data_IF_498028087029
#
_entry.id   IF_498028087029
#
_cell.length_a   1.000
_cell.length_b   1.000
_cell.length_c   1.000
_cell.angle_alpha   90.00
_cell.angle_beta   90.00
_cell.angle_gamma   90.00
#
_symmetry.space_group_name_H-M   'P 1'
#
loop_
_entity.id
_entity.type
_entity.pdbx_description
1 polymer ?
#
# COMPACT_ATOMS: atom_id res chain seq x y z
N UNK A 1 -70.79 -20.76 -31.39
CA UNK A 1 -70.21 -18.83 -30.70
C UNK A 1 -69.72 -19.03 -28.98
N UNK A 2 -68.80 -19.03 -28.48
CA UNK A 2 -67.57 -17.81 -29.34
C UNK A 2 -66.33 -18.85 -28.69
N UNK A 3 -65.37 -19.18 -28.94
CA UNK A 3 -63.76 -19.39 -28.68
C UNK A 3 -63.27 -18.49 -28.20
N UNK A 4 -62.58 -19.09 -26.94
CA UNK A 4 -62.01 -17.97 -26.08
C UNK A 4 -60.72 -18.47 -26.40
N UNK A 5 -59.96 -17.72 -27.33
CA UNK A 5 -58.32 -17.47 -27.52
C UNK A 5 -57.35 -17.30 -26.48
N UNK A 6 -56.37 -17.61 -25.82
CA UNK A 6 -55.39 -17.73 -25.00
C UNK A 6 -54.73 -16.88 -25.18
N UNK A 7 -53.93 -15.42 -25.12
CA UNK A 7 -52.90 -15.20 -25.54
C UNK A 7 -51.98 -14.94 -24.76
N UNK A 8 -51.06 -16.21 -25.40
CA UNK A 8 -49.77 -15.70 -24.75
C UNK A 8 -49.20 -14.37 -24.17
N UNK A 9 -48.55 -13.77 -23.46
CA UNK A 9 -47.82 -12.41 -23.73
C UNK A 9 -46.70 -12.58 -23.39
N UNK A 10 -45.30 -12.58 -23.97
CA UNK A 10 -43.80 -12.51 -24.15
C UNK A 10 -43.15 -11.93 -23.64
N UNK A 11 -42.78 -11.88 -22.51
CA UNK A 11 -42.14 -10.69 -21.73
C UNK A 11 -40.38 -10.75 -22.45
N UNK A 12 -40.26 -9.82 -23.32
CA UNK A 12 -38.97 -9.95 -23.72
C UNK A 12 -38.11 -8.18 -22.78
N UNK A 13 -37.52 -8.75 -22.04
CA UNK A 13 -36.37 -7.89 -20.96
C UNK A 13 -35.19 -7.44 -21.66
N UNK A 14 -35.88 -6.08 -21.89
CA UNK A 14 -34.81 -5.15 -22.90
C UNK A 14 -33.72 -5.30 -21.85
N UNK A 15 -32.48 -5.83 -21.85
CA UNK A 15 -31.22 -5.72 -20.81
C UNK A 15 -30.70 -4.16 -21.37
N UNK A 16 -31.10 -3.16 -20.54
CA UNK A 16 -30.29 -1.81 -21.49
C UNK A 16 -28.62 -1.72 -20.83
N UNK A 17 -28.04 -1.47 -21.39
CA UNK A 17 -26.23 -1.78 -21.42
C UNK A 17 -26.60 -0.67 -20.01
N UNK A 18 -26.03 -0.91 -18.94
CA UNK A 18 -25.01 -0.37 -17.79
C UNK A 18 -24.26 0.64 -18.60
N UNK A 19 -24.56 2.12 -18.91
CA UNK A 19 -23.90 2.94 -18.91
C UNK A 19 -23.01 3.36 -17.40
N UNK A 20 -21.83 3.06 -17.90
CA UNK A 20 -20.83 3.70 -16.58
C UNK A 20 -21.20 4.96 -16.78
N UNK A 21 -21.12 5.66 -15.44
CA UNK A 21 -21.13 7.29 -15.11
C UNK A 21 -19.78 7.62 -15.59
N UNK A 22 -19.97 9.04 -16.20
CA UNK A 22 -18.30 9.31 -16.25
C UNK A 22 -17.59 9.17 -15.30
N UNK A 23 -16.68 8.81 -14.80
CA UNK A 23 -15.73 9.10 -14.22
C UNK A 23 -15.31 10.43 -13.71
N UNK A 24 -15.74 11.40 -12.61
CA UNK A 24 -15.38 12.63 -12.61
C UNK A 24 -14.29 13.08 -12.53
N UNK A 25 -13.78 14.16 -13.69
CA UNK A 25 -12.86 14.50 -13.51
C UNK A 25 -12.14 15.94 -11.77
N UNK A 26 -11.35 15.27 -11.29
CA UNK A 26 -11.08 15.54 -10.23
C UNK A 26 -9.41 16.21 -9.85
N UNK A 27 -9.90 17.74 -9.14
CA UNK A 27 -8.77 18.40 -8.62
C UNK A 27 -8.04 17.82 -7.65
N UNK A 28 -6.72 17.43 -7.63
CA UNK A 28 -6.01 17.27 -6.53
C UNK A 28 -4.90 17.28 -5.86
N UNK A 29 -4.62 17.94 -4.66
CA UNK A 29 -3.18 18.61 -4.82
C UNK A 29 -2.71 17.88 -3.25
N UNK A 30 -1.67 17.80 -3.14
CA UNK A 30 -1.06 16.74 -1.79
C UNK A 30 0.68 16.47 -2.73
N UNK A 31 1.31 16.06 -1.92
CA UNK A 31 2.50 15.06 -1.71
C UNK A 31 2.34 14.03 -2.98
N UNK A 32 3.43 14.36 -4.34
CA UNK A 32 3.36 13.56 -5.19
C UNK A 32 4.58 13.12 -4.81
N UNK A 33 4.67 11.19 -4.89
CA UNK A 33 5.71 10.34 -4.74
C UNK A 33 5.97 9.61 -5.65
N UNK A 34 7.09 9.52 -5.93
CA UNK A 34 7.72 8.72 -7.31
C UNK A 34 9.18 8.23 -6.56
N UNK A 35 8.80 7.00 -5.74
CA UNK A 35 10.29 6.93 -5.11
C UNK A 35 11.04 5.37 -6.22
N UNK A 36 10.68 4.96 -6.57
CA UNK A 36 11.25 3.69 -7.66
C UNK A 36 10.45 3.68 -9.19
N UNK A 37 10.96 2.90 -10.08
CA UNK A 37 10.86 3.17 -11.70
C UNK A 37 9.80 3.01 -11.53
N UNK A 38 8.88 3.44 -12.03
CA UNK A 38 7.24 2.89 -12.84
C UNK A 38 6.23 3.14 -11.56
N UNK A 39 6.70 3.52 -10.42
CA UNK A 39 5.80 3.53 -9.10
C UNK A 39 5.56 5.15 -8.87
N UNK A 40 4.16 5.47 -8.62
CA UNK A 40 3.81 6.87 -8.82
C UNK A 40 2.50 7.02 -7.95
N UNK A 41 2.57 7.83 -6.67
CA UNK A 41 1.43 8.26 -5.84
C UNK A 41 0.90 9.82 -5.74
N UNK A 42 -0.37 9.61 -5.58
CA UNK A 42 -0.74 11.17 -5.13
C UNK A 42 -0.94 11.19 -3.49
N UNK A 43 -0.52 11.93 -2.63
CA UNK A 43 -1.17 11.97 -1.15
C UNK A 43 -2.07 13.36 -0.60
N UNK A 44 -2.83 13.09 -0.88
CA UNK A 44 -4.17 14.07 -0.46
C UNK A 44 -4.52 14.24 0.93
N UNK A 45 -5.72 14.86 1.49
CA UNK A 45 -6.39 15.17 2.22
C UNK A 45 -7.40 13.85 2.64
N UNK A 46 -7.90 13.40 1.72
CA UNK A 46 -8.73 12.20 1.17
C UNK A 46 -7.82 10.82 1.07
N UNK A 47 -6.55 10.74 1.51
CA UNK A 47 -5.72 9.86 1.21
C UNK A 47 -5.26 9.92 0.89
N UNK A 48 -4.31 8.67 0.12
CA UNK A 48 -3.32 8.12 -0.99
C UNK A 48 -3.69 7.46 -2.19
N UNK A 49 -3.66 8.20 -3.32
CA UNK A 49 -4.03 7.70 -4.89
C UNK A 49 -2.69 6.95 -5.89
N UNK A 50 -3.34 6.28 -5.92
CA UNK A 50 -2.69 5.09 -6.60
C UNK A 50 -2.40 6.05 -8.20
N UNK A 51 -1.04 5.83 -8.78
CA UNK A 51 -1.19 6.83 -10.26
C UNK A 51 -0.45 5.50 -10.63
N UNK A 52 0.84 5.06 -10.62
CA UNK A 52 1.10 4.48 -11.31
C UNK A 52 1.91 3.16 -10.55
N UNK A 53 1.87 1.48 -10.45
CA UNK A 53 2.34 0.47 -10.08
C UNK A 53 3.23 -0.72 -10.83
N UNK A 54 5.10 -0.86 -10.41
CA UNK A 54 5.47 -1.47 -11.16
C UNK A 54 5.13 -2.62 -11.97
N UNK A 55 4.94 -2.83 -13.12
CA UNK A 55 4.54 -4.37 -13.34
C UNK A 55 2.91 -4.73 -13.46
N UNK A 56 2.28 -3.49 -13.13
CA UNK A 56 0.68 -3.37 -12.54
C UNK A 56 -0.09 -2.50 -13.28
N UNK A 57 -1.30 -1.62 -12.52
CA UNK A 57 -1.89 -0.76 -12.86
C UNK A 57 -0.96 1.07 -13.20
N UNK A 58 -1.30 1.11 -14.51
CA UNK A 58 -0.36 2.63 -15.20
C UNK A 58 -1.46 3.56 -15.57
N UNK A 59 -1.52 4.90 -14.82
CA UNK A 59 -2.78 5.74 -15.15
C UNK A 59 -1.87 6.12 -16.69
N UNK A 60 -3.55 7.04 -17.54
CA UNK A 60 -3.10 7.73 -18.91
C UNK A 60 -2.60 9.06 -18.92
N UNK A 61 -1.82 9.33 -19.22
CA UNK A 61 -1.12 11.34 -19.07
C UNK A 61 -0.03 11.40 -18.62
N UNK A 62 0.42 12.72 -18.58
CA UNK A 62 1.76 13.11 -18.11
C UNK A 62 1.90 13.54 -16.64
N UNK A 63 3.05 13.12 -15.86
CA UNK A 63 3.34 13.38 -14.63
C UNK A 63 3.75 14.60 -14.10
N UNK A 64 3.65 15.28 -13.57
CA UNK A 64 3.74 16.16 -12.77
C UNK A 64 5.70 16.86 -13.24
N UNK A 65 6.17 17.81 -13.69
CA UNK A 65 7.80 17.75 -13.97
C UNK A 65 7.81 19.02 -12.58
N UNK A 66 8.85 18.56 -12.44
CA UNK A 66 9.50 19.30 -10.64
C UNK A 66 11.00 20.04 -11.06
N UNK A 67 11.40 20.68 -10.47
CA UNK A 67 12.41 21.72 -10.54
C UNK A 67 13.74 20.98 -9.43
N UNK A 68 14.85 21.29 -9.17
CA UNK A 68 15.68 20.64 -7.40
C UNK A 68 15.16 21.65 -6.35
N UNK A 69 14.23 22.39 -6.65
CA UNK A 69 13.69 23.39 -5.47
C UNK A 69 12.13 22.65 -5.03
N UNK A 70 11.42 21.78 -6.03
CA UNK A 70 10.34 21.53 -5.76
C UNK A 70 10.08 19.92 -5.41
N UNK A 71 11.82 19.40 -6.07
CA UNK A 71 11.71 17.99 -5.55
C UNK A 71 12.80 17.66 -4.40
N UNK A 72 12.37 17.05 -3.61
CA UNK A 72 13.02 16.69 -2.57
C UNK A 72 13.61 14.90 -2.47
N UNK A 73 15.07 14.40 -3.43
CA UNK A 73 15.64 13.30 -3.38
C UNK A 73 15.48 12.39 -2.31
N UNK A 74 15.10 11.29 -2.58
CA UNK A 74 15.11 10.10 -1.89
C UNK A 74 15.76 9.00 -1.83
N UNK A 75 16.16 8.58 -3.49
CA UNK A 75 16.79 7.63 -3.90
C UNK A 75 17.54 8.00 -5.46
N UNK A 76 18.69 8.16 -5.45
CA UNK A 76 19.19 8.57 -6.86
C UNK A 76 18.38 9.90 -7.71
N UNK A 77 17.35 9.69 -8.57
CA UNK A 77 16.87 11.01 -9.19
C UNK A 77 15.17 10.61 -8.72
N UNK A 78 14.42 9.85 -7.64
CA UNK A 78 13.45 9.54 -7.51
C UNK A 78 12.96 10.15 -5.93
N UNK A 79 12.01 10.82 -5.48
CA UNK A 79 11.82 11.26 -4.43
C UNK A 79 10.19 11.75 -4.44
N UNK A 80 10.13 12.86 -3.70
CA UNK A 80 8.90 13.41 -3.90
C UNK A 80 8.57 15.15 -4.20
N UNK A 81 7.34 15.42 -4.24
CA UNK A 81 7.43 16.59 -4.27
C UNK A 81 5.57 17.20 -3.91
N UNK A 82 5.42 18.43 -3.72
CA UNK A 82 4.20 18.96 -4.08
C UNK A 82 3.58 19.18 -5.11
N UNK A 83 2.58 18.70 -5.65
CA UNK A 83 1.71 18.68 -6.85
C UNK A 83 0.45 18.95 -6.41
N UNK A 84 -0.31 19.30 -7.64
CA UNK A 84 -1.47 19.15 -8.23
C UNK A 84 -2.19 18.55 -9.39
N UNK A 85 -2.65 17.27 -9.15
CA UNK A 85 -3.32 16.48 -10.72
C UNK A 85 -4.42 16.64 -10.84
N UNK A 86 -4.82 16.97 -12.02
CA UNK A 86 -6.64 17.17 -12.62
C UNK A 86 -6.83 15.85 -13.14
N UNK A 87 -7.26 14.51 -12.53
CA UNK A 87 -7.52 13.48 -13.22
C UNK A 87 -8.99 12.88 -13.15
N UNK A 88 -9.61 11.86 -13.58
CA UNK A 88 -10.56 10.86 -13.16
C UNK A 88 -10.14 10.14 -12.01
N UNK A 89 -10.88 10.37 -11.02
CA UNK A 89 -10.85 9.64 -9.83
C UNK A 89 -11.90 8.65 -9.35
N UNK A 90 -11.12 7.58 -9.49
CA UNK A 90 -11.61 6.03 -9.03
C UNK A 90 -11.97 6.00 -7.70
N UNK A 91 -13.06 6.51 -6.33
CA UNK A 91 -12.65 6.39 -5.16
C UNK A 91 -13.16 5.18 -4.54
N UNK A 92 -13.52 3.85 -5.54
CA UNK A 92 -13.53 2.57 -5.08
C UNK A 92 -12.60 1.89 -4.72
N UNK A 93 -11.59 2.54 -5.88
CA UNK A 93 -10.11 1.68 -6.40
C UNK A 93 -8.80 2.41 -5.76
N UNK A 94 -9.20 3.84 -5.08
CA UNK A 94 -8.11 5.14 -4.80
C UNK A 94 -7.42 5.01 -5.44
N UNK A 95 -7.96 5.16 -7.46
CA UNK A 95 -7.00 5.50 -8.02
C UNK A 95 -7.29 6.52 -8.78
N UNK A 96 -5.87 7.44 -9.46
CA UNK A 96 -6.39 8.50 -10.54
C UNK A 96 -6.03 7.49 -11.83
N UNK A 97 -6.80 7.92 -12.17
CA UNK A 97 -6.90 7.46 -14.01
C UNK A 97 -6.46 8.59 -15.04
N UNK A 98 -6.61 8.71 -16.45
CA UNK A 98 -6.72 9.95 -17.26
C UNK A 98 -5.85 11.26 -16.86
N UNK A 99 -4.90 11.39 -16.63
CA UNK A 99 -3.98 12.44 -15.89
C UNK A 99 -4.30 13.61 -17.02
N UNK A 100 -5.27 14.52 -16.95
CA UNK A 100 -5.44 15.57 -17.82
C UNK A 100 -4.62 16.95 -17.25
N UNK A 101 -4.21 16.67 -16.58
CA UNK A 101 -3.16 18.34 -16.06
C UNK A 101 -2.36 17.45 -14.68
N UNK A 102 -1.33 17.52 -14.85
CA UNK A 102 -0.37 17.70 -13.40
C UNK A 102 0.53 18.79 -13.14
N UNK A 103 0.79 19.20 -12.25
CA UNK A 103 1.45 20.59 -12.07
C UNK A 103 2.41 20.57 -10.67
N UNK A 104 3.27 20.89 -10.76
CA UNK A 104 4.45 21.17 -9.21
C UNK A 104 4.10 22.15 -8.94
N UNK A 105 4.30 22.30 -7.52
CA UNK A 105 3.74 23.30 -6.42
C UNK A 105 5.59 23.00 -5.92
N UNK A 106 5.16 24.68 -5.02
CA UNK A 106 6.10 25.05 -4.20
C UNK A 106 6.11 24.26 -2.70
N UNK A 107 7.33 23.15 -2.53
CA UNK A 107 7.16 22.63 -1.20
C UNK A 107 6.07 22.92 0.18
N UNK A 108 6.40 24.27 0.19
CA UNK A 108 5.61 25.01 1.37
C UNK A 108 4.10 24.56 0.95
N UNK A 109 3.79 24.49 -0.12
CA UNK A 109 2.16 24.65 -0.17
C UNK A 109 1.62 23.19 0.78
N UNK A 110 2.40 22.37 0.38
CA UNK A 110 2.37 20.75 1.22
C UNK A 110 2.43 20.81 2.81
N UNK A 111 4.00 21.41 2.81
CA UNK A 111 4.35 21.58 4.27
C UNK A 111 3.55 22.74 4.99
N UNK A 112 2.76 23.70 4.33
CA UNK A 112 1.29 24.12 5.36
C UNK A 112 0.42 23.99 5.58
N UNK A 113 -0.40 22.43 5.11
CA UNK A 113 -1.48 21.77 5.23
C UNK A 113 -1.47 21.39 6.16
N UNK A 114 -2.12 21.26 7.09
CA UNK A 114 -1.79 20.35 8.57
C UNK A 114 -2.41 18.83 8.52
N UNK A 115 -3.86 19.13 7.10
CA UNK A 115 -3.78 17.56 7.10
C UNK A 115 -3.17 16.56 6.14
N UNK A 116 -2.14 17.09 5.86
CA UNK A 116 -0.63 16.68 4.78
C UNK A 116 0.40 16.13 5.67
N UNK A 117 1.06 15.30 5.60
CA UNK A 117 2.35 14.67 6.14
C UNK A 117 3.18 14.25 5.27
N UNK A 118 4.23 15.39 5.74
CA UNK A 118 5.22 15.56 4.19
C UNK A 118 5.86 13.74 4.68
N UNK A 119 6.50 13.41 3.59
CA UNK A 119 6.96 12.14 2.85
C UNK A 119 8.19 12.03 3.88
N UNK A 120 8.44 11.17 4.49
CA UNK A 120 9.90 10.18 4.69
C UNK A 120 11.06 10.63 3.88
N UNK A 121 12.27 10.96 4.82
CA UNK A 121 13.58 11.12 3.74
C UNK A 121 13.98 9.75 3.51
N UNK A 122 14.16 9.07 2.82
CA UNK A 122 15.16 7.96 2.59
C UNK A 122 16.48 8.23 3.03
N UNK A 123 16.83 7.85 3.76
CA UNK A 123 18.75 7.08 3.90
C UNK A 123 19.11 6.17 3.69
N UNK A 124 19.76 5.98 2.35
CA UNK A 124 20.13 5.12 1.86
C UNK A 124 18.93 4.10 0.96
N UNK A 125 18.18 4.70 0.27
CA UNK A 125 16.94 4.00 -0.14
C UNK A 125 15.88 3.48 0.88
N UNK A 126 16.14 3.93 2.62
CA UNK A 126 15.00 3.09 2.90
C UNK A 126 14.50 4.59 4.04
N UNK A 127 13.33 4.57 4.29
CA UNK A 127 12.64 5.35 4.97
C UNK A 127 12.79 5.77 6.38
N UNK A 128 13.18 6.35 6.69
CA UNK A 128 13.60 6.55 8.47
C UNK A 128 12.38 7.31 9.44
N UNK A 129 12.41 6.72 10.25
CA UNK A 129 10.97 7.34 11.23
C UNK A 129 11.28 8.67 12.02
N UNK A 130 10.59 9.20 12.61
CA UNK A 130 10.72 10.36 13.37
C UNK A 130 11.67 9.74 14.30
N UNK A 131 12.95 10.43 15.25
CA UNK A 131 13.59 10.24 16.26
C UNK A 131 12.91 10.08 17.21
N UNK A 132 11.52 10.37 17.74
CA UNK A 132 11.17 10.37 18.79
C UNK A 132 10.22 9.29 18.47
N UNK A 133 10.72 8.24 17.45
CA UNK A 133 9.29 7.52 17.13
C UNK A 133 9.36 6.24 18.75
N UNK A 134 8.42 5.94 19.16
CA UNK A 134 8.50 4.81 20.43
C UNK A 134 8.82 3.31 19.79
N UNK A 135 9.27 2.27 20.79
CA UNK A 135 9.64 1.02 20.80
C UNK A 135 8.93 0.43 21.48
N UNK A 136 8.71 -0.93 20.19
CA UNK A 136 8.14 -1.63 20.54
C UNK A 136 9.12 -3.00 20.89
N UNK A 137 8.72 -3.92 21.94
CA UNK A 137 9.83 -5.13 22.26
C UNK A 137 8.95 -6.20 22.62
N UNK A 138 8.85 -7.32 22.30
CA UNK A 138 8.93 -8.56 22.73
C UNK A 138 9.59 -9.87 22.64
N UNK A 139 9.08 -10.99 23.13
CA UNK A 139 10.20 -11.99 22.78
C UNK A 139 10.33 -12.54 21.25
N UNK A 140 11.45 -12.32 20.41
CA UNK A 140 11.79 -12.73 19.44
C UNK A 140 12.26 -11.65 18.69
N UNK A 141 11.71 -10.27 18.65
CA UNK A 141 11.92 -8.95 17.97
C UNK A 141 11.11 -8.03 18.40
N UNK A 142 12.09 -6.81 18.31
CA UNK A 142 10.99 -5.23 18.05
C UNK A 142 11.65 -4.71 16.77
N UNK A 143 10.61 -3.50 17.08
CA UNK A 143 10.79 -2.46 15.97
C UNK A 143 10.13 -0.81 16.39
N UNK A 144 10.21 -0.09 15.76
CA UNK A 144 10.06 1.55 16.18
C UNK A 144 8.10 1.72 14.90
N UNK A 145 7.62 2.49 15.40
CA UNK A 145 6.31 3.09 15.08
C UNK A 145 6.52 4.21 15.10
N UNK A 146 5.23 5.51 13.95
CA UNK A 146 5.40 6.51 14.38
C UNK A 146 4.37 6.72 15.75
N UNK A 147 4.85 8.06 16.57
CA UNK A 147 4.03 8.26 17.49
C UNK A 147 2.37 9.08 17.45
N UNK A 148 1.78 8.34 18.35
CA UNK A 148 0.44 9.05 18.32
C UNK A 148 -0.31 7.28 17.98
N UNK A 149 0.19 6.26 16.76
CA UNK A 149 -0.81 5.02 16.40
C UNK A 149 -0.47 4.46 17.89
N UNK A 150 -2.11 3.71 17.60
CA UNK A 150 -2.21 2.25 18.55
C UNK A 150 -1.64 1.35 18.38
N UNK A 151 -0.90 0.72 19.07
CA UNK A 151 -0.50 -0.58 19.14
C UNK A 151 -1.18 -1.48 19.84
N UNK A 152 -2.04 -2.75 19.29
CA UNK A 152 -2.20 -4.15 19.50
C UNK A 152 -1.43 -5.36 19.54
N UNK A 153 -1.79 -6.26 20.74
CA UNK A 153 -1.23 -7.44 20.29
C UNK A 153 -2.21 -8.45 21.09
N UNK A 154 -2.08 -9.43 19.79
CA UNK A 154 -3.19 -10.89 19.96
C UNK A 154 -2.17 -12.13 19.48
N UNK A 155 -1.76 -13.12 20.55
CA UNK A 155 -0.85 -14.33 20.17
C UNK A 155 0.30 -13.88 19.85
N UNK A 156 0.94 -14.35 18.54
CA UNK A 156 2.70 -14.08 17.88
C UNK A 156 1.95 -12.79 17.36
N UNK A 157 1.23 -12.14 17.09
CA UNK A 157 0.54 -11.09 16.13
C UNK A 157 0.46 -9.64 16.73
N UNK A 158 1.00 -8.79 16.02
CA UNK A 158 1.17 -7.17 16.65
C UNK A 158 -0.06 -6.38 15.37
N UNK A 159 -0.91 -5.48 15.80
CA UNK A 159 -1.62 -4.51 14.97
C UNK A 159 -1.06 -3.25 15.54
N UNK A 160 -0.71 -2.86 14.30
CA UNK A 160 -0.75 -0.73 14.81
C UNK A 160 -1.69 -0.13 13.61
N UNK A 161 -2.48 0.41 14.75
CA UNK A 161 -3.09 1.76 14.01
C UNK A 161 -2.49 2.81 13.59
N UNK A 162 -3.10 3.68 12.65
CA UNK A 162 -2.99 5.17 12.43
C UNK A 162 -3.87 5.68 12.96
N UNK A 163 -4.16 7.08 13.57
CA UNK A 163 -4.90 7.91 14.46
C UNK A 163 -6.28 7.64 13.38
N UNK A 164 -5.92 7.92 12.28
CA UNK A 164 -7.48 7.88 11.20
C UNK A 164 -7.58 6.75 10.65
N UNK A 165 -7.38 5.61 11.06
CA UNK A 165 -8.08 3.89 10.58
C UNK A 165 -9.52 4.09 10.65
N UNK A 166 -10.17 3.87 9.69
CA UNK A 166 -11.47 3.89 9.32
C UNK A 166 -12.14 2.63 10.59
N UNK A 167 -13.14 3.58 11.25
CA UNK A 167 -13.76 2.39 11.95
C UNK A 167 -14.15 0.44 11.46
N UNK A 168 -14.12 0.47 10.24
CA UNK A 168 -14.01 -1.00 9.70
C UNK A 168 -13.18 -1.53 9.70
N UNK A 169 -12.03 -0.77 9.55
CA UNK A 169 -10.63 -1.49 9.46
C UNK A 169 -10.14 -2.27 10.58
N UNK A 170 -9.79 -3.79 10.33
CA UNK A 170 -9.47 -4.48 11.49
C UNK A 170 -7.53 -3.80 12.15
N UNK A 171 -7.26 -3.56 11.13
CA UNK A 171 -5.69 -2.93 11.57
C UNK A 171 -5.22 -1.78 10.69
N UNK A 172 -4.01 -0.92 10.85
CA UNK A 172 -3.47 -0.03 9.51
C UNK A 172 -2.15 -1.13 9.30
N UNK A 173 -1.68 -1.68 9.93
CA UNK A 173 -0.40 -3.15 9.83
C UNK A 173 -0.79 -4.20 10.95
N UNK A 174 -0.86 -4.81 10.41
CA UNK A 174 -0.52 -6.03 10.71
C UNK A 174 0.84 -7.05 11.02
N UNK A 175 1.36 -7.76 11.87
CA UNK A 175 2.46 -8.41 11.56
C UNK A 175 2.44 -9.20 12.83
N UNK A 176 2.83 -11.08 12.04
CA UNK A 176 2.52 -11.96 12.75
C UNK A 176 4.17 -12.35 12.91
N UNK A 177 4.56 -12.87 13.74
CA UNK A 177 5.99 -13.75 14.31
C UNK A 177 5.82 -14.76 13.90
N UNK A 178 6.67 -15.94 13.39
CA UNK A 178 6.94 -16.72 12.82
C UNK A 178 7.83 -17.34 12.43
N UNK A 179 7.86 -18.80 12.99
CA UNK A 179 9.05 -19.61 13.02
C UNK A 179 8.84 -20.74 11.49
N UNK A 180 9.92 -20.71 10.61
CA UNK A 180 10.03 -22.01 9.70
C UNK A 180 11.14 -21.43 8.77
N UNK A 181 10.93 -22.10 7.62
CA UNK A 181 11.83 -21.22 6.29
C UNK A 181 10.97 -19.98 5.63
N UNK A 182 12.05 -19.48 4.60
CA UNK A 182 11.72 -18.29 4.31
C UNK A 182 10.74 -18.90 3.40
N UNK A 183 11.02 -19.87 2.74
CA UNK A 183 9.60 -20.26 1.67
C UNK A 183 8.60 -20.45 1.97
N UNK A 184 8.23 -21.06 3.32
CA UNK A 184 6.95 -21.64 4.17
C UNK A 184 6.20 -20.10 4.67
N UNK A 185 7.17 -19.20 4.55
CA UNK A 185 6.48 -18.36 5.00
C UNK A 185 6.03 -17.12 3.89
N UNK A 186 6.93 -16.92 2.92
CA UNK A 186 6.66 -16.63 1.52
C UNK A 186 5.23 -17.24 1.23
N UNK A 187 5.30 -18.71 0.79
CA UNK A 187 3.98 -18.96 0.35
C UNK A 187 2.22 -18.41 0.90
N UNK A 188 2.57 -18.04 2.12
CA UNK A 188 1.96 -17.67 3.30
C UNK A 188 1.48 -16.06 2.49
N UNK A 189 2.74 -15.73 1.76
CA UNK A 189 2.16 -14.21 1.30
C UNK A 189 1.45 -14.41 -0.71
N UNK A 190 1.76 -15.58 -0.49
CA UNK A 190 1.54 -15.93 -2.69
C UNK A 190 2.69 -15.82 -3.05
N UNK A 191 4.01 -15.17 -2.36
CA UNK A 191 4.68 -15.51 -3.14
C UNK A 191 5.76 -16.67 -3.50
N UNK A 192 6.04 -16.56 -4.53
CA UNK A 192 7.01 -17.80 -4.78
C UNK A 192 8.05 -17.20 -5.46
N UNK A 193 8.77 -18.82 -6.01
CA UNK A 193 9.65 -18.60 -6.99
C UNK A 193 9.66 -18.97 -8.44
N UNK A 194 10.16 -18.10 -9.26
CA UNK A 194 9.96 -18.47 -11.25
C UNK A 194 11.72 -18.39 -11.68
N UNK A 195 12.26 -19.44 -12.08
CA UNK A 195 14.06 -19.03 -12.43
C UNK A 195 14.74 -18.57 -11.54
N UNK A 196 14.66 -18.15 -10.41
CA UNK A 196 15.74 -17.87 -9.26
C UNK A 196 15.22 -16.29 -8.86
N UNK A 197 13.80 -16.17 -9.37
CA UNK A 197 12.86 -14.33 -9.04
C UNK A 197 11.95 -14.69 -7.89
N UNK A 198 11.89 -14.14 -7.15
CA UNK A 198 10.88 -14.07 -6.36
C UNK A 198 9.64 -13.17 -6.61
N UNK A 199 8.34 -14.06 -7.01
CA UNK A 199 7.25 -13.23 -7.81
C UNK A 199 6.45 -13.00 -7.06
N UNK A 200 4.92 -12.76 -7.26
CA UNK A 200 3.81 -12.84 -6.62
C UNK A 200 2.90 -12.94 -7.47
N UNK A 201 1.37 -13.81 -7.13
CA UNK A 201 0.45 -14.22 -7.77
C UNK A 201 -0.71 -13.80 -6.71
N UNK A 202 -0.91 -12.42 -5.99
CA UNK A 202 -2.09 -11.82 -5.65
C UNK A 202 -3.14 -11.07 -5.81
N UNK A 203 -4.17 -10.94 -5.44
CA UNK A 203 -5.60 -10.58 -6.55
C UNK A 203 -5.57 -10.29 -8.02
N UNK A 204 -5.80 -9.36 -8.81
CA UNK A 204 -6.43 -9.49 -9.90
C UNK A 204 -5.16 -9.36 -10.92
N UNK A 205 -3.98 -8.74 -10.33
CA UNK A 205 -2.78 -8.50 -11.21
C UNK A 205 -2.14 -9.53 -11.39
N UNK A 206 -1.36 -9.34 -12.99
CA UNK A 206 -0.60 -9.86 -13.50
C UNK A 206 1.06 -10.49 -12.80
N UNK A 207 0.94 -11.65 -12.69
CA UNK A 207 2.19 -12.22 -11.80
C UNK A 207 3.44 -11.36 -11.96
N UNK A 208 4.20 -10.51 -11.17
CA UNK A 208 4.94 -9.76 -11.05
C UNK A 208 6.28 -9.80 -9.82
N UNK A 209 7.52 -9.52 -10.63
CA UNK A 209 8.59 -9.88 -9.33
C UNK A 209 8.55 -9.08 -8.29
N UNK A 210 8.58 -9.94 -7.02
CA UNK A 210 9.31 -9.39 -5.27
C UNK A 210 9.89 -8.27 -5.08
N UNK A 211 9.97 -7.72 -4.29
CA UNK A 211 11.20 -6.64 -4.31
C UNK A 211 11.80 -7.34 -2.79
N UNK A 212 13.24 -7.59 -3.40
CA UNK A 212 14.15 -8.16 -2.32
C UNK A 212 14.29 -6.68 -1.32
N UNK A 213 14.54 -7.20 -0.34
CA UNK A 213 14.83 -5.87 0.87
C UNK A 213 15.46 -6.60 2.25
N UNK A 214 16.03 -5.50 2.72
CA UNK A 214 17.74 -6.28 3.72
C UNK A 214 17.42 -5.12 4.49
N UNK A 215 18.19 -5.23 5.83
CA UNK A 215 18.01 -4.87 6.76
C UNK A 215 19.58 -5.42 7.77
N UNK A 216 19.19 -5.07 9.20
CA UNK A 216 20.41 -5.45 10.02
C UNK A 216 20.42 -6.32 10.54
N UNK A 217 20.65 -7.25 10.45
CA UNK A 217 20.51 -9.08 10.44
C UNK A 217 19.23 -9.60 9.37
N UNK A 218 19.01 -9.27 8.69
CA UNK A 218 17.43 -10.02 8.09
C UNK A 218 17.85 -9.11 6.83
N UNK A 219 16.81 -10.37 5.91
CA UNK A 219 16.81 -10.01 4.15
C UNK A 219 15.26 -10.45 4.35
N UNK A 220 14.41 -10.28 3.51
CA UNK A 220 13.41 -9.85 3.25
C UNK A 220 12.65 -9.72 1.77
N UNK A 221 11.48 -9.99 1.47
CA UNK A 221 10.42 -9.84 0.44
C UNK A 221 9.56 -8.71 0.66
N UNK A 222 9.44 -8.06 -0.39
CA UNK A 222 8.18 -6.46 -0.18
C UNK A 222 7.39 -6.69 -1.34
N UNK A 223 6.17 -6.90 -1.58
CA UNK A 223 5.27 -6.04 -2.31
C UNK A 223 4.28 -5.31 -2.28
N UNK A 224 3.68 -5.15 -3.48
CA UNK A 224 2.48 -4.06 -3.42
C UNK A 224 1.49 -4.71 -4.42
N UNK A 225 0.25 -5.07 -4.05
CA UNK A 225 -0.79 -5.85 -5.01
C UNK A 225 -1.88 -5.12 -4.36
N UNK A 226 -2.78 -5.66 -5.33
CA UNK A 226 -4.30 -5.22 -5.33
C UNK A 226 -4.90 -6.24 -4.43
N UNK A 227 -5.85 -5.82 -3.12
CA UNK A 227 -6.48 -6.56 -1.99
C UNK A 227 -7.63 -6.17 -1.60
N UNK A 228 -8.55 -6.91 -1.23
CA UNK A 228 -9.53 -6.37 -0.62
C UNK A 228 -9.78 -5.36 0.53
N UNK A 229 -11.01 -4.74 -0.10
CA UNK A 229 -11.40 -3.43 1.31
C UNK A 229 -12.57 -3.73 1.50
N UNK A 230 -12.74 -3.31 3.06
CA UNK A 230 -14.55 -3.11 3.56
C UNK A 230 -14.75 -1.96 3.30
N UNK A 231 -15.85 -1.94 2.62
CA UNK A 231 -16.78 -0.52 3.09
C UNK A 231 -18.00 -0.21 3.45
N UNK A 232 -18.19 0.73 4.42
CA UNK A 232 -19.19 -0.11 5.49
C UNK A 232 -20.51 0.41 4.72
N UNK A 233 -21.17 1.20 3.65
CA UNK A 233 -22.28 1.54 2.72
C UNK A 233 -22.57 0.51 1.46
N UNK A 234 -21.54 -0.15 1.18
CA UNK A 234 -20.85 -1.05 -0.13
C UNK A 234 -20.57 -2.36 0.20
N UNK A 235 -19.91 -2.68 1.30
CA UNK A 235 -19.50 -3.76 1.49
C UNK A 235 -18.44 -4.38 1.08
N UNK A 236 -18.14 -5.30 1.19
CA UNK A 236 -16.67 -6.23 0.74
C UNK A 236 -16.30 -5.88 -0.87
N UNK A 237 -15.07 -5.21 -1.49
CA UNK A 237 -14.71 -4.97 -2.69
C UNK A 237 -13.27 -5.66 -3.12
N UNK A 238 -13.51 -7.01 -3.27
CA UNK A 238 -12.20 -8.23 -3.33
C UNK A 238 -11.10 -6.99 -4.00
N UNK A 239 -11.16 -6.27 -4.80
CA UNK A 239 -10.41 -5.83 -5.41
C UNK A 239 -10.36 -3.24 -5.24
N UNK A 240 -10.34 -3.48 -4.05
CA UNK A 240 -10.98 -2.04 -4.33
C UNK A 240 -9.76 -1.36 -3.14
N UNK A 241 -8.69 -2.03 -2.95
CA UNK A 241 -7.55 -1.46 -2.73
C UNK A 241 -6.02 -1.79 -3.03
N UNK A 242 -4.93 -1.42 -2.63
CA UNK A 242 -3.87 -1.93 -2.54
C UNK A 242 -3.06 -1.94 -1.50
N UNK A 243 -2.63 -3.21 -1.20
CA UNK A 243 -2.04 -3.86 0.15
C UNK A 243 -0.24 -3.79 -0.03
N UNK A 244 0.23 -3.35 0.82
CA UNK A 244 1.76 -3.86 1.28
C UNK A 244 1.60 -5.15 2.35
N UNK A 245 2.42 -6.22 1.66
CA UNK A 245 2.95 -7.66 1.68
C UNK A 245 4.32 -7.40 1.86
N UNK A 246 4.58 -8.16 3.04
CA UNK A 246 6.25 -8.28 3.30
C UNK A 246 6.64 -9.27 4.20
N UNK A 247 7.92 -9.74 4.22
CA UNK A 247 8.04 -10.88 5.02
C UNK A 247 9.70 -10.88 4.97
N UNK A 248 10.21 -10.51 6.68
CA UNK A 248 11.31 -9.97 7.17
C UNK A 248 11.90 -11.29 7.84
N UNK A 249 13.00 -11.99 7.45
CA UNK A 249 13.38 -13.22 7.79
C UNK A 249 15.18 -13.59 8.01
N UNK A 250 15.09 -13.53 9.53
CA UNK A 250 16.43 -13.15 10.39
C UNK A 250 17.45 -14.98 9.76
N UNK A 251 16.20 -15.71 9.15
CA UNK A 251 16.97 -17.26 8.91
C UNK A 251 16.58 -18.59 10.07
N UNK A 252 15.88 -17.69 10.74
CA UNK A 252 15.14 -18.63 12.00
C UNK A 252 13.74 -17.79 12.21
N UNK A 253 13.54 -16.90 12.22
CA UNK A 253 12.55 -16.28 12.52
C UNK A 253 11.85 -15.44 11.67
N UNK A 254 10.21 -15.45 11.38
CA UNK A 254 10.14 -14.50 10.28
C UNK A 254 8.98 -13.51 10.82
N UNK A 255 9.08 -12.73 10.36
CA UNK A 255 8.09 -11.33 10.72
C UNK A 255 6.99 -10.97 9.28
N UNK A 256 6.26 -12.22 9.40
CA UNK A 256 5.34 -11.60 7.87
C UNK A 256 4.24 -10.37 8.20
N UNK A 257 4.38 -9.79 7.39
CA UNK A 257 3.08 -8.33 7.72
C UNK A 257 2.13 -8.18 6.48
N UNK A 258 1.73 -7.80 7.17
CA UNK A 258 0.47 -7.03 5.95
C UNK A 258 -0.17 -6.02 6.38
N UNK A 259 -0.84 -5.24 5.46
CA UNK A 259 -1.80 -3.44 5.72
C UNK A 259 -2.98 -3.33 4.84
N UNK A 260 -3.94 -2.65 5.39
CA UNK A 260 -4.98 -2.35 4.77
C UNK A 260 -5.01 -1.56 4.10
N UNK A 261 -6.44 -2.59 2.73
CA UNK A 261 -6.07 -1.79 1.37
C UNK A 261 -6.35 -0.38 1.59
N UNK A 262 -6.88 0.84 2.00
CA UNK A 262 -7.18 1.63 2.13
C UNK A 262 -6.07 2.53 2.59
N UNK A 263 -4.83 1.99 3.32
CA UNK A 263 -3.59 2.87 3.71
C UNK A 263 -2.80 3.36 2.85
N UNK A 264 -1.93 4.05 2.32
CA UNK A 264 -1.16 4.14 1.10
C UNK A 264 -0.08 4.77 1.56
N UNK A 265 0.27 5.27 3.06
CA UNK A 265 1.64 6.09 2.99
C UNK A 265 2.28 4.39 3.42
N UNK A 266 3.18 3.97 2.66
CA UNK A 266 3.58 2.61 2.55
C UNK A 266 5.15 2.88 2.75
N UNK A 267 5.69 4.59 2.67
CA UNK A 267 6.82 4.94 3.53
C UNK A 267 6.91 4.84 4.64
N UNK A 268 5.93 5.20 5.28
CA UNK A 268 5.83 4.93 7.02
C UNK A 268 5.72 3.38 7.08
N UNK A 269 4.97 2.64 6.44
CA UNK A 269 4.65 1.31 6.79
C UNK A 269 6.11 0.80 5.92
N UNK A 270 7.21 1.18 5.36
CA UNK A 270 8.43 0.59 4.97
C UNK A 270 9.36 0.90 6.20
N UNK A 271 9.47 2.20 6.77
CA UNK A 271 10.24 2.59 7.80
C UNK A 271 9.52 1.55 9.41
N UNK A 272 8.61 1.33 9.32
CA UNK A 272 8.37 0.57 10.61
C UNK A 272 9.12 -0.81 10.37
N UNK A 273 8.72 -1.39 9.29
CA UNK A 273 8.98 -2.79 9.12
C UNK A 273 11.05 -2.69 8.62
N UNK A 274 11.28 -1.73 8.28
CA UNK A 274 13.10 -1.42 8.40
C UNK A 274 13.37 -1.17 9.76
N UNK A 275 12.51 -1.06 10.84
CA UNK A 275 12.97 -0.77 12.02
C UNK A 275 13.00 -2.01 13.16
N UNK A 276 12.54 -3.18 12.04
CA UNK A 276 12.38 -4.38 12.78
C UNK A 276 14.46 -4.89 12.98
N UNK A 277 14.33 -5.46 14.51
CA UNK A 277 15.10 -6.56 15.23
C UNK A 277 15.12 -7.66 15.64
N UNK A 278 16.01 -8.68 15.11
CA UNK A 278 15.52 -9.83 15.78
C UNK A 278 16.27 -9.99 17.26
N UNK A 279 15.55 -10.56 17.78
CA UNK A 279 16.86 -10.56 19.20
C UNK A 279 17.58 -11.85 18.96
N UNK A 280 18.84 -11.72 19.54
CA UNK A 280 19.81 -13.03 18.98
C UNK A 280 19.22 -14.27 19.68
N UNK A 281 19.72 -15.31 19.12
CA UNK A 281 19.28 -16.93 19.31
C UNK A 281 19.57 -17.08 20.54
N UNK A 282 18.63 -18.04 21.29
CA UNK A 282 18.85 -18.12 23.07
C UNK A 282 20.15 -18.91 22.54
N UNK A 283 21.56 -18.45 23.44
CA UNK A 283 22.52 -19.32 23.53
C UNK A 283 22.27 -20.57 24.09
N UNK A 284 21.98 -22.29 23.28
CA UNK A 284 22.40 -23.16 24.07
C UNK A 284 23.02 -23.22 24.62
N UNK A 285 23.48 -23.40 26.02
CA UNK A 285 24.78 -24.08 27.15
C UNK A 285 25.44 -24.88 26.61
N UNK A 286 26.47 -25.36 26.34
CA UNK A 286 26.97 -26.27 25.80
C UNK A 286 27.32 -27.25 27.21
N UNK A 287 26.20 -28.20 26.53
CA UNK A 287 26.30 -29.75 27.57
C UNK A 287 27.69 -30.00 28.01
#
# INVERSE_FOLDING_TARGET
MLQRALICTLLTLIALPANAAPTKVERRCGWFENPTPANASLTDRDGVWEIASQGGYQAEGDWPTFNDQQWVRTNNHYGYGCACVSASADPQTHRLDQLHKAKARPLSACRNDPSLYEPLREEAGVPVLPMDSPRFKAQGFSLQYPKGWKLGQAQNCLTLDHPKKRPQEEYTLHLCLQQGSLEQAAEGLFFYQENGVWMRSAGRDEPSPVQEISGPGWKGLLAYQTCGISDGDTGFHAYGGTCLMALIDSGQRQVVADSVGFFQDFATLRAILYSIRFDPAPTTPPH
#
